data_IF_450136338665
#
_entry.id   IF_450136338665
#
_cell.length_a   1.000
_cell.length_b   1.000
_cell.length_c   1.000
_cell.angle_alpha   90.00
_cell.angle_beta   90.00
_cell.angle_gamma   90.00
#
_symmetry.space_group_name_H-M   'P 1'
#
loop_
_entity.id
_entity.type
_entity.pdbx_description
1 polymer ?
#
# COMPACT_ATOMS: atom_id res chain seq x y z
N UNK A 1 -6.93 -23.98 0.46
CA UNK A 1 -7.35 -22.51 -0.50
C UNK A 1 -5.89 -21.67 0.49
N UNK A 2 -5.42 -21.42 -1.45
CA UNK A 2 -3.72 -20.29 -0.97
C UNK A 2 -4.01 -19.31 -0.51
N UNK A 3 -3.51 -18.34 0.24
CA UNK A 3 -3.88 -17.39 0.95
C UNK A 3 -2.63 -16.29 0.64
N UNK A 4 -2.93 -15.08 0.62
CA UNK A 4 -2.20 -14.11 -0.43
C UNK A 4 -2.00 -13.19 0.72
N UNK A 5 -0.87 -12.52 0.76
CA UNK A 5 -0.56 -10.85 0.95
C UNK A 5 -0.36 -10.18 -0.24
N UNK A 6 -1.24 -8.79 -0.48
CA UNK A 6 -1.99 -8.12 -1.14
C UNK A 6 -1.02 -7.08 -1.73
N UNK A 7 -0.03 -6.02 -2.19
CA UNK A 7 0.17 -4.65 -2.05
C UNK A 7 -0.20 -4.12 -3.13
N UNK A 8 -0.54 -2.62 -2.67
CA UNK A 8 -1.28 -1.96 -3.10
C UNK A 8 -0.75 -0.60 -3.06
N UNK A 9 -1.05 0.73 -3.86
CA UNK A 9 -0.57 2.10 -3.78
C UNK A 9 -0.11 2.94 -4.77
N UNK A 10 0.01 4.16 -4.67
CA UNK A 10 0.63 4.82 -6.25
C UNK A 10 1.71 4.19 -6.49
N UNK A 11 2.08 4.71 -7.92
CA UNK A 11 3.49 4.65 -8.35
C UNK A 11 4.58 5.26 -7.48
N UNK A 12 5.74 4.92 -7.81
CA UNK A 12 6.74 5.26 -7.45
C UNK A 12 6.65 4.89 -5.36
N UNK A 13 5.76 4.99 -4.99
CA UNK A 13 5.98 5.00 -3.12
C UNK A 13 6.71 3.63 -2.62
N UNK A 14 7.25 3.04 -3.66
CA UNK A 14 8.32 1.95 -3.19
C UNK A 14 7.81 0.62 -2.91
N UNK A 15 6.62 0.40 -3.21
CA UNK A 15 5.77 -0.83 -3.25
C UNK A 15 6.62 -1.93 -4.05
N UNK A 16 6.93 -1.95 -5.39
CA UNK A 16 7.89 -2.85 -5.80
C UNK A 16 9.08 -3.55 -5.18
N UNK A 17 9.79 -2.02 -4.41
CA UNK A 17 11.30 -2.23 -3.69
C UNK A 17 10.69 -3.01 -2.53
N UNK A 18 8.99 -2.71 -1.20
CA UNK A 18 8.90 -3.36 -0.43
C UNK A 18 8.50 -4.86 -0.86
N UNK A 19 8.30 -5.13 -2.06
CA UNK A 19 7.92 -6.52 -2.88
C UNK A 19 8.82 -7.38 -2.70
N UNK A 20 10.49 -7.00 -3.30
CA UNK A 20 11.52 -7.42 -3.35
C UNK A 20 11.76 -7.45 -1.87
N UNK A 21 11.89 -6.77 -1.12
CA UNK A 21 11.92 -6.88 0.53
C UNK A 21 11.57 -7.90 1.38
N UNK A 22 10.40 -8.21 0.50
CA UNK A 22 9.76 -9.44 1.71
C UNK A 22 9.75 -10.72 0.81
N UNK A 23 10.11 -10.80 -0.44
CA UNK A 23 10.04 -12.02 -1.41
C UNK A 23 11.14 -12.39 -2.15
N UNK A 24 12.20 -11.54 -1.90
CA UNK A 24 13.30 -11.53 -3.21
C UNK A 24 13.49 -11.96 -4.17
N UNK A 25 11.95 -11.38 -4.85
CA UNK A 25 12.27 -11.68 -5.91
C UNK A 25 11.89 -9.99 -6.92
N UNK A 26 12.42 -10.00 -8.11
CA UNK A 26 12.25 -8.70 -9.01
C UNK A 26 11.14 -8.85 -9.35
N UNK A 27 10.18 -7.78 -9.51
CA UNK A 27 8.70 -7.55 -9.69
C UNK A 27 9.61 -7.27 -11.46
N UNK A 28 9.36 -7.64 -12.74
CA UNK A 28 9.51 -7.41 -13.76
C UNK A 28 9.06 -6.15 -14.32
N UNK A 29 10.35 -5.44 -14.28
CA UNK A 29 10.10 -3.64 -14.76
C UNK A 29 10.16 -3.59 -16.34
N UNK A 30 8.74 -3.11 -16.91
CA UNK A 30 8.21 -3.21 -18.01
C UNK A 30 9.51 -1.97 -19.01
N UNK A 31 10.01 -2.30 -20.11
CA UNK A 31 10.80 -1.42 -20.73
C UNK A 31 10.75 0.07 -20.34
N UNK A 32 9.60 0.24 -20.06
CA UNK A 32 8.70 1.95 -19.83
C UNK A 32 8.42 2.13 -18.41
N UNK A 33 8.48 3.42 -17.98
CA UNK A 33 8.06 3.95 -16.80
C UNK A 33 6.12 3.68 -17.26
N UNK A 34 6.16 2.72 -15.78
CA UNK A 34 4.59 2.62 -15.61
C UNK A 34 3.65 1.19 -16.02
N UNK A 35 4.67 0.76 -16.46
CA UNK A 35 4.08 -0.72 -17.31
C UNK A 35 4.02 -2.09 -16.00
N UNK A 36 3.36 -1.60 -15.09
CA UNK A 36 2.72 -2.55 -14.40
C UNK A 36 1.44 -2.89 -14.45
N UNK A 37 1.09 -3.56 -15.63
CA UNK A 37 -0.09 -3.46 -16.05
C UNK A 37 -1.36 -4.77 -15.99
N UNK A 38 -0.78 -5.59 -15.10
CA UNK A 38 -1.18 -7.04 -14.40
C UNK A 38 -0.45 -7.36 -13.02
N UNK A 39 -0.87 -7.32 -12.19
CA UNK A 39 -0.36 -7.92 -10.83
C UNK A 39 0.63 -8.99 -11.02
N UNK A 40 1.27 -9.09 -9.93
CA UNK A 40 2.75 -9.50 -10.17
C UNK A 40 2.92 -10.77 -9.03
N UNK A 41 2.31 -11.97 -9.64
CA UNK A 41 2.46 -12.34 -8.30
C UNK A 41 3.33 -13.60 -8.18
N UNK A 42 4.45 -14.24 -7.03
CA UNK A 42 5.16 -14.75 -6.72
C UNK A 42 4.76 -15.62 -5.24
N UNK A 43 5.31 -16.88 -4.79
CA UNK A 43 4.92 -17.74 -3.65
C UNK A 43 6.17 -17.50 -2.77
N UNK A 44 6.27 -17.72 -1.62
CA UNK A 44 7.42 -17.67 -0.56
C UNK A 44 6.27 -18.65 0.77
N UNK A 45 7.01 -19.55 0.49
CA UNK A 45 6.63 -20.46 1.26
C UNK A 45 4.92 -21.28 1.18
N UNK A 46 4.08 -21.02 1.76
CA UNK A 46 2.45 -21.41 1.62
C UNK A 46 2.08 -20.17 1.41
N UNK A 47 2.34 -18.91 1.61
CA UNK A 47 1.66 -17.48 1.18
C UNK A 47 1.84 -17.21 -0.79
N UNK A 48 1.43 -16.44 -0.84
CA UNK A 48 1.20 -16.13 -2.22
C UNK A 48 1.56 -14.42 -2.04
N UNK A 49 2.47 -13.73 -2.51
CA UNK A 49 2.89 -12.08 -2.67
C UNK A 49 2.31 -11.86 -3.69
N UNK A 50 1.51 -10.17 -4.04
CA UNK A 50 0.76 -9.88 -4.84
C UNK A 50 1.43 -8.61 -5.06
N UNK A 51 2.32 -7.75 -6.17
CA UNK A 51 2.20 -6.60 -6.07
C UNK A 51 0.83 -6.18 -7.41
N UNK A 52 0.37 -5.20 -6.89
CA UNK A 52 -1.02 -4.93 -7.29
C UNK A 52 -0.13 -3.29 -8.70
N UNK A 53 -0.53 -3.53 -9.84
CA UNK A 53 -0.61 -1.93 -10.74
C UNK A 53 -0.62 -1.02 -9.62
N UNK A 54 0.70 -0.01 -9.87
CA UNK A 54 0.53 1.29 -9.13
C UNK A 54 -0.67 2.41 -10.17
N UNK A 55 -1.72 2.89 -9.42
CA UNK A 55 -2.28 3.95 -9.95
C UNK A 55 -2.10 4.95 -10.15
N UNK A 56 -0.67 5.49 -9.88
CA UNK A 56 -0.26 6.83 -10.25
C UNK A 56 0.03 7.23 -11.31
N UNK A 57 0.87 6.24 -11.81
CA UNK A 57 1.68 6.65 -13.15
C UNK A 57 0.61 6.40 -14.41
N UNK A 58 -0.64 6.34 -14.17
CA UNK A 58 -1.65 6.34 -15.37
C UNK A 58 -2.80 7.59 -15.19
N UNK A 59 -2.72 8.36 -14.47
CA UNK A 59 -2.91 10.00 -14.10
C UNK A 59 -2.79 10.45 -15.11
N UNK A 60 -1.31 10.08 -15.65
CA UNK A 60 -0.91 10.67 -17.55
C UNK A 60 -1.69 10.49 -18.61
N UNK A 61 -2.54 9.33 -18.30
CA UNK A 61 -2.73 8.42 -19.27
C UNK A 61 -4.72 9.13 -19.74
N UNK A 62 -5.34 8.53 -20.39
CA UNK A 62 -6.32 9.25 -20.57
C UNK A 62 -7.67 8.89 -19.20
N UNK A 63 -9.04 9.31 -19.30
CA UNK A 63 -9.72 8.93 -18.41
C UNK A 63 -10.02 7.38 -18.23
N UNK A 64 -9.96 6.73 -19.75
CA UNK A 64 -10.68 5.79 -19.47
C UNK A 64 -9.48 4.75 -19.29
N UNK A 65 -8.16 4.93 -19.08
CA UNK A 65 -7.10 4.17 -18.92
C UNK A 65 -7.18 4.38 -17.31
N UNK A 66 -7.45 5.25 -16.48
CA UNK A 66 -7.60 5.74 -15.43
C UNK A 66 -8.50 4.92 -14.63
N UNK A 67 -10.06 4.54 -15.88
CA UNK A 67 -11.18 4.13 -15.30
C UNK A 67 -10.37 2.44 -15.17
N UNK A 68 -9.79 2.18 -16.25
CA UNK A 68 -9.37 0.36 -16.66
C UNK A 68 -8.70 0.17 -15.06
N UNK A 69 -7.44 0.68 -14.97
CA UNK A 69 -7.50 0.09 -13.13
C UNK A 69 -8.06 0.18 -12.15
N UNK A 70 -8.57 1.33 -12.11
CA UNK A 70 -9.99 1.64 -10.91
C UNK A 70 -10.61 -0.02 -10.78
N UNK A 71 -10.97 -0.28 -12.03
CA UNK A 71 -11.97 -1.54 -12.28
C UNK A 71 -11.17 -2.65 -12.22
N UNK A 72 -9.79 -2.96 -12.80
CA UNK A 72 -9.04 -3.99 -12.33
C UNK A 72 -8.57 -3.86 -10.96
N UNK A 73 -8.31 -3.26 -10.16
CA UNK A 73 -8.30 -2.82 -8.56
C UNK A 73 -9.46 -3.46 -8.09
N UNK A 74 -10.67 -3.28 -8.12
CA UNK A 74 -12.04 -3.26 -7.69
C UNK A 74 -12.30 -4.49 -7.95
N UNK A 75 -12.26 -5.66 -9.22
CA UNK A 75 -12.27 -6.74 -9.49
C UNK A 75 -11.89 -7.65 -8.90
N UNK A 76 -9.79 -6.97 -8.95
CA UNK A 76 -9.02 -8.25 -8.24
C UNK A 76 -9.56 -8.52 -6.39
N UNK A 77 -9.57 -7.14 -5.86
CA UNK A 77 -10.05 -7.48 -4.56
C UNK A 77 -11.17 -7.96 -4.09
N UNK A 78 -12.37 -7.69 -5.19
CA UNK A 78 -13.68 -8.42 -4.88
C UNK A 78 -13.64 -9.94 -5.15
N UNK A 79 -12.80 -9.87 -6.26
CA UNK A 79 -12.89 -11.85 -6.44
C UNK A 79 -12.01 -12.33 -5.49
N UNK A 80 -11.08 -11.96 -5.07
CA UNK A 80 -9.91 -12.13 -4.21
C UNK A 80 -10.26 -12.54 -2.75
N UNK A 81 -11.19 -11.67 -2.81
CA UNK A 81 -11.18 -11.64 -0.78
C UNK A 81 -11.19 -12.39 -0.19
N UNK A 82 -11.83 -13.69 -0.37
CA UNK A 82 -11.33 -15.04 0.45
C UNK A 82 -10.47 -15.32 0.76
N UNK A 83 -9.26 -15.47 -0.41
CA UNK A 83 -7.99 -15.32 -0.46
C UNK A 83 -6.76 -14.40 0.23
N UNK A 84 -7.30 -13.06 -0.17
CA UNK A 84 -6.54 -12.10 0.73
C UNK A 84 -6.78 -12.29 2.42
N UNK A 85 -5.57 -12.62 2.68
CA UNK A 85 -5.29 -12.63 3.77
C UNK A 85 -5.06 -11.13 4.94
N UNK A 86 -4.04 -10.89 4.00
CA UNK A 86 -3.88 -8.91 4.25
C UNK A 86 -3.51 -7.90 2.92
N UNK A 87 -3.96 -7.35 2.75
CA UNK A 87 -4.07 -6.15 1.77
C UNK A 87 -2.78 -4.83 2.54
N UNK A 88 -1.70 -4.95 1.90
CA UNK A 88 -0.96 -4.16 2.23
C UNK A 88 -0.73 -2.45 1.88
N UNK A 89 -1.39 -1.64 2.33
CA UNK A 89 -1.46 -0.23 1.76
C UNK A 89 -0.11 0.20 1.22
N UNK A 90 0.59 0.64 0.88
CA UNK A 90 1.92 1.54 0.59
C UNK A 90 1.63 2.73 0.13
N UNK A 91 2.28 3.58 1.04
CA UNK A 91 2.23 4.97 0.71
C UNK A 91 3.50 6.13 0.79
N UNK A 92 3.83 7.06 0.47
CA UNK A 92 5.09 7.91 0.92
C UNK A 92 4.67 9.02 1.77
N UNK A 93 5.16 8.74 2.88
CA UNK A 93 4.69 8.94 3.93
C UNK A 93 5.39 10.29 4.03
N UNK A 94 6.65 10.77 3.14
CA UNK A 94 7.49 11.72 3.58
C UNK A 94 6.29 13.20 2.41
N UNK A 95 5.55 12.33 1.71
CA UNK A 95 4.50 13.45 0.82
C UNK A 95 3.13 13.09 0.67
N UNK A 96 2.59 12.62 1.58
CA UNK A 96 1.01 12.11 1.54
C UNK A 96 0.56 13.09 1.81
N UNK A 97 0.43 13.99 2.94
CA UNK A 97 0.11 14.97 3.84
C UNK A 97 -0.03 16.04 2.72
N UNK A 98 1.23 16.38 2.10
CA UNK A 98 1.21 17.37 0.56
C UNK A 98 0.13 17.18 -0.21
N UNK A 99 0.17 16.25 -0.67
CA UNK A 99 -0.55 15.56 -1.56
C UNK A 99 -1.71 15.39 -1.29
N UNK A 100 -2.06 15.10 -0.27
CA UNK A 100 -4.11 15.30 0.17
C UNK A 100 -4.28 16.46 0.93
N UNK A 101 -3.58 17.70 1.48
CA UNK A 101 -3.94 19.11 1.14
C UNK A 101 -4.18 19.55 -0.44
N UNK A 102 -3.18 18.91 -1.48
CA UNK A 102 -3.58 19.52 -2.68
C UNK A 102 -4.62 19.12 -3.29
N UNK A 103 -5.43 17.81 -3.26
CA UNK A 103 -6.68 17.25 -3.76
C UNK A 103 -7.94 17.81 -3.31
N UNK A 104 -7.59 17.96 -1.70
CA UNK A 104 -9.10 18.55 -0.80
C UNK A 104 -8.67 20.26 -1.11
N UNK A 105 -8.08 20.67 -2.02
CA UNK A 105 -7.94 22.33 -2.27
C UNK A 105 -8.62 22.31 -3.68
N UNK A 106 -8.99 21.05 -3.45
CA UNK A 106 -9.37 21.14 -5.57
C UNK A 106 -11.15 20.65 -5.56
N UNK A 107 -11.04 20.17 -3.74
CA UNK A 107 -12.45 19.58 -2.98
C UNK A 107 -12.58 18.17 -4.22
N UNK A 108 -11.22 17.47 -3.93
CA UNK A 108 -11.51 16.08 -4.63
C UNK A 108 -10.81 15.26 -2.97
N UNK A 109 -11.41 14.00 -3.15
CA UNK A 109 -10.62 13.16 -2.33
C UNK A 109 -9.29 12.28 -2.79
N UNK A 110 -8.17 12.53 -1.56
CA UNK A 110 -7.13 11.69 -2.29
C UNK A 110 -7.50 10.33 -2.67
N UNK A 111 -6.87 9.83 -3.28
CA UNK A 111 -7.18 8.04 -3.81
C UNK A 111 -6.39 7.10 -2.84
N UNK A 112 -5.32 7.92 -2.48
CA UNK A 112 -4.96 7.14 -1.18
C UNK A 112 -5.87 6.46 0.31
N UNK A 113 -6.79 7.72 0.38
CA UNK A 113 -7.75 7.76 1.06
C UNK A 113 -9.14 7.01 0.63
N UNK A 114 -9.27 7.11 -0.55
CA UNK A 114 -10.64 6.23 -1.32
C UNK A 114 -9.93 4.99 -1.60
N UNK A 115 -9.09 4.58 -1.34
CA UNK A 115 -8.38 2.87 -1.34
C UNK A 115 -8.41 2.63 0.05
N UNK A 116 -8.07 3.33 1.19
CA UNK A 116 -8.11 2.63 2.51
C UNK A 116 -9.47 2.83 2.50
N UNK A 117 -10.61 3.25 2.51
CA UNK A 117 -11.60 3.23 2.61
C UNK A 117 -12.66 2.14 1.84
N UNK A 118 -12.15 2.14 0.62
CA UNK A 118 -13.04 0.87 -0.23
C UNK A 118 -12.01 -0.40 0.21
N UNK A 119 -10.82 -0.76 0.80
CA UNK A 119 -10.36 -2.11 1.39
C UNK A 119 -11.18 -1.95 2.70
N UNK A 120 -11.51 -1.66 3.25
CA UNK A 120 -12.10 -1.86 4.96
C UNK A 120 -13.59 -2.01 4.94
N UNK A 121 -14.29 -1.55 3.87
CA UNK A 121 -15.49 -1.51 3.25
C UNK A 121 -15.64 -2.98 2.79
N UNK A 122 -14.85 -3.40 1.99
CA UNK A 122 -14.42 -5.50 1.52
C UNK A 122 -14.44 -5.95 2.94
N UNK A 123 -14.26 -5.50 3.93
CA UNK A 123 -14.17 -6.10 5.40
C UNK A 123 -12.40 -6.73 5.29
N UNK A 124 -11.46 -6.35 4.23
CA UNK A 124 -10.18 -7.11 4.27
C UNK A 124 -9.53 -6.21 5.43
N UNK A 125 -8.71 -7.69 6.12
CA UNK A 125 -7.52 -6.66 6.79
C UNK A 125 -6.65 -6.29 5.67
N UNK A 126 -6.67 -4.98 6.70
CA UNK A 126 -5.80 -4.11 5.77
C UNK A 126 -4.40 -3.65 6.94
N UNK A 127 -3.08 -3.02 6.63
CA UNK A 127 -2.32 -2.78 6.58
C UNK A 127 -1.47 -1.06 5.61
N UNK A 128 -1.32 -0.35 6.84
CA UNK A 128 -1.21 0.93 6.06
C UNK A 128 0.89 0.79 6.26
N UNK A 129 1.66 0.63 5.14
CA UNK A 129 2.87 0.47 5.40
C UNK A 129 3.43 2.01 4.86
N UNK A 130 3.44 2.67 5.71
CA UNK A 130 4.11 4.36 5.74
C UNK A 130 5.58 3.71 5.23
N UNK A 131 5.53 4.59 4.07
CA UNK A 131 6.85 3.95 3.51
C UNK A 131 7.75 5.24 3.56
N UNK A 132 8.96 5.08 3.02
CA UNK A 132 9.45 6.46 2.74
C UNK A 132 10.47 7.40 4.20
N UNK A 133 10.36 6.60 5.36
CA UNK A 133 10.90 7.07 7.09
C UNK A 133 11.51 7.79 6.76
N UNK A 134 12.95 7.29 6.24
CA UNK A 134 14.40 7.80 5.68
C UNK A 134 14.20 9.24 5.32
N UNK A 135 13.36 9.77 4.78
CA UNK A 135 13.07 10.59 4.04
C UNK A 135 12.26 12.13 5.53
N UNK A 136 12.21 11.58 6.93
CA UNK A 136 11.13 12.21 7.63
C UNK A 136 12.37 12.07 8.50
N UNK A 137 12.49 13.64 9.06
CA UNK A 137 13.70 13.75 10.71
C UNK A 137 13.14 12.86 11.35
N UNK A 138 14.03 12.44 12.49
CA UNK A 138 13.60 11.27 13.31
C UNK A 138 12.75 12.11 14.24
N UNK A 139 12.82 13.20 15.09
CA UNK A 139 11.73 13.87 15.73
C UNK A 139 10.36 14.49 15.47
N UNK A 140 10.22 14.23 14.00
CA UNK A 140 8.95 14.42 13.29
C UNK A 140 8.30 13.46 12.74
N UNK A 141 8.67 12.50 12.92
CA UNK A 141 8.36 10.39 12.31
C UNK A 141 6.78 10.80 12.86
N UNK A 142 6.55 10.74 14.23
CA UNK A 142 5.60 10.66 15.35
C UNK A 142 4.05 11.23 14.96
N UNK A 143 4.67 12.89 14.70
CA UNK A 143 3.83 13.40 14.43
C UNK A 143 3.46 13.33 12.94
N UNK A 144 3.87 13.30 11.62
CA UNK A 144 3.59 13.22 10.71
C UNK A 144 2.89 11.59 10.49
N UNK A 145 3.24 10.39 11.03
CA UNK A 145 2.34 9.45 11.65
C UNK A 145 1.00 9.52 11.62
N UNK A 146 0.73 10.41 12.85
CA UNK A 146 -0.19 10.85 13.63
C UNK A 146 -1.20 11.60 12.66
N UNK A 147 -0.85 12.45 12.06
CA UNK A 147 -2.23 13.07 10.64
C UNK A 147 -1.79 11.96 9.72
N UNK A 148 -1.03 11.64 9.38
CA UNK A 148 -1.50 10.55 8.55
C UNK A 148 -2.78 9.14 8.53
N UNK A 149 -2.47 9.36 9.55
CA UNK A 149 -3.63 8.32 10.99
C UNK A 149 -4.79 8.79 10.88
N UNK A 150 -5.11 10.16 11.11
CA UNK A 150 -6.41 11.21 10.93
C UNK A 150 -6.81 11.41 9.82
N UNK A 151 -5.98 11.60 8.90
CA UNK A 151 -6.35 11.65 7.43
C UNK A 151 -6.89 10.03 7.05
N UNK A 152 -6.95 9.00 7.37
CA UNK A 152 -7.43 7.74 7.21
C UNK A 152 -8.17 7.74 7.89
N UNK A 153 -8.93 8.52 9.07
CA UNK A 153 -9.96 7.84 9.91
C UNK A 153 -9.53 7.07 11.13
N UNK A 154 -7.99 7.16 11.43
CA UNK A 154 -7.27 6.73 12.34
C UNK A 154 -7.14 7.53 13.60
N UNK A 155 -7.66 7.38 14.74
CA UNK A 155 -7.70 8.45 15.82
C UNK A 155 -5.89 8.64 16.37
N UNK A 156 -5.55 9.65 16.55
CA UNK A 156 -3.60 9.45 17.59
C UNK A 156 -3.80 9.08 18.95
N UNK A 157 -2.60 8.86 19.21
CA UNK A 157 -1.22 8.86 18.54
C UNK A 157 -1.87 6.86 17.45
N UNK A 158 -0.46 7.42 16.80
CA UNK A 158 -0.35 6.38 15.48
C UNK A 158 -0.35 4.99 16.52
N UNK A 159 0.57 4.88 17.53
CA UNK A 159 0.61 3.99 18.38
C UNK A 159 0.13 2.73 18.54
N UNK A 160 -0.52 3.44 18.68
CA UNK A 160 -2.42 2.61 19.32
C UNK A 160 -2.83 1.27 17.89
N UNK A 161 -2.10 2.28 17.21
CA UNK A 161 -2.86 1.18 15.23
C UNK A 161 -1.11 0.48 14.93
N UNK A 162 -0.25 -0.35 15.87
CA UNK A 162 1.03 -1.05 15.90
C UNK A 162 0.45 -2.56 14.83
N UNK A 163 -1.22 -2.56 14.77
CA UNK A 163 -1.26 -3.78 13.92
C UNK A 163 -1.77 -3.66 12.97
N UNK A 164 -2.13 -2.29 12.20
CA UNK A 164 -2.79 -1.66 11.39
C UNK A 164 -1.58 -0.60 10.54
N UNK A 165 -0.43 -0.10 10.94
CA UNK A 165 0.18 1.18 11.15
C UNK A 165 1.72 0.54 10.96
N UNK A 166 2.23 0.66 9.59
CA UNK A 166 3.61 0.07 9.54
C UNK A 166 4.55 1.52 9.28
N UNK A 167 5.18 1.85 9.81
CA UNK A 167 6.12 2.76 9.79
C UNK A 167 7.53 1.91 8.89
N UNK A 168 7.87 2.53 7.84
CA UNK A 168 9.19 1.88 7.24
C UNK A 168 9.99 2.21 6.25
N UNK A 169 10.98 1.53 6.06
CA UNK A 169 12.21 2.19 4.95
C UNK A 169 12.45 1.13 4.10
N UNK A 170 11.46 0.69 2.80
CA UNK A 170 12.22 -0.57 2.19
C UNK A 170 13.40 0.14 1.04
N UNK A 171 13.65 1.07 0.88
CA UNK A 171 14.85 1.31 0.13
C UNK A 171 16.16 0.96 1.51
N UNK A 172 16.32 1.00 2.53
CA UNK A 172 16.74 0.74 3.53
C UNK A 172 16.94 -0.81 4.06
N UNK A 173 15.77 -1.58 3.58
CA UNK A 173 15.63 -2.92 4.14
C UNK A 173 15.09 -2.87 5.58
N UNK A 174 14.84 -1.70 6.23
CA UNK A 174 14.12 -1.65 7.84
C UNK A 174 12.93 -1.29 7.01
N UNK A 175 11.63 -2.57 7.64
CA UNK A 175 10.71 -3.26 6.91
C UNK A 175 10.26 -3.95 8.35
N UNK A 176 10.76 -4.21 9.38
CA UNK A 176 10.29 -4.65 10.79
C UNK A 176 8.94 -4.94 10.86
N UNK A 177 8.25 -3.68 11.34
CA UNK A 177 7.24 -3.52 12.00
C UNK A 177 6.25 -4.05 10.98
N UNK A 178 6.42 -4.28 9.68
CA UNK A 178 5.47 -4.64 8.24
C UNK A 178 5.60 -6.46 8.98
N UNK A 179 6.67 -6.78 8.45
CA UNK A 179 7.11 -8.07 8.84
C UNK A 179 6.36 -8.78 9.96
N UNK A 180 6.41 -7.95 11.35
CA UNK A 180 6.02 -8.85 12.48
C UNK A 180 4.44 -8.36 11.92
N UNK A 181 3.75 -7.48 11.44
CA UNK A 181 2.11 -7.43 11.08
C UNK A 181 1.84 -8.65 10.32
N UNK A 182 2.66 -9.19 9.42
CA UNK A 182 2.19 -10.02 8.09
C UNK A 182 2.47 -11.29 9.04
N UNK A 183 4.03 -11.31 9.72
CA UNK A 183 4.06 -12.76 10.80
C UNK A 183 2.72 -13.34 11.69
N UNK A 184 2.43 -12.33 12.25
CA UNK A 184 1.20 -12.54 12.79
C UNK A 184 -0.49 -13.21 12.54
N UNK A 185 -0.39 -12.07 11.64
CA UNK A 185 -1.77 -12.50 10.75
C UNK A 185 -1.65 -14.04 9.83
N UNK A 186 -0.08 -14.35 9.49
CA UNK A 186 0.25 -15.86 8.71
C UNK A 186 0.23 -16.98 10.14
N UNK A 187 0.51 -16.43 11.11
CA UNK A 187 0.60 -17.75 12.08
C UNK A 187 -0.91 -17.53 12.65
N UNK A 188 -1.77 -16.80 12.20
CA UNK A 188 -2.94 -17.47 12.61
C UNK A 188 -4.33 -17.66 11.35
N UNK A 189 -3.66 -17.85 10.07
CA UNK A 189 -4.16 -18.34 8.54
C UNK A 189 -4.45 -19.77 8.86
#
# INVERSE_FOLDING_TARGET
>A
MSKEVVLIGRSNVGKSTLFWELTGKKVPIGKRPGITQYPFKTKVGNIFYVDMPGYGFMFRATKADQEKTKDLIVHYFEEHAREILLAVQVIDAASFLDIADRWEGRGEVPMEIELWEFLDDLGLDSVLAANKMDRIAKQDRDGALDLICERLGMLPPWTQWQDRVAPISAKRGQIEPLRAVISRKVAVA
#
